data_IF_933459024995
#
_entry.id   IF_933459024995
#
_cell.length_a   1.000
_cell.length_b   1.000
_cell.length_c   1.000
_cell.angle_alpha   90.00
_cell.angle_beta   90.00
_cell.angle_gamma   90.00
#
_symmetry.space_group_name_H-M   'P 1'
#
loop_
_entity.id
_entity.type
_entity.pdbx_description
1 polymer ?
#
# COMPACT_ATOMS: atom_id res chain seq x y z
N UNK A 1 22.57 35.38 7.94
CA UNK A 1 22.37 34.12 8.66
C UNK A 1 20.28 33.72 7.73
N UNK A 2 19.95 32.88 7.20
CA UNK A 2 18.76 32.50 6.76
C UNK A 2 17.72 31.59 7.82
N UNK A 3 17.39 32.05 8.82
CA UNK A 3 16.75 31.43 9.72
C UNK A 3 14.77 32.31 10.04
N UNK A 4 14.48 31.55 9.63
CA UNK A 4 12.85 32.04 9.14
C UNK A 4 12.25 32.64 10.77
N UNK A 5 11.02 32.91 10.32
CA UNK A 5 10.03 33.73 11.57
C UNK A 5 9.91 32.18 12.63
N UNK A 6 10.31 32.28 13.47
CA UNK A 6 9.81 31.25 14.76
C UNK A 6 8.35 30.59 14.50
N UNK A 7 8.57 29.49 14.32
CA UNK A 7 7.03 28.30 13.86
C UNK A 7 5.86 28.91 14.52
N UNK A 8 6.23 29.00 15.49
CA UNK A 8 5.28 29.93 16.76
C UNK A 8 5.93 30.65 17.04
N UNK A 9 4.62 31.67 18.21
CA UNK A 9 5.29 32.27 19.02
C UNK A 9 5.92 31.56 20.26
N UNK A 10 6.77 32.07 20.67
CA UNK A 10 7.68 31.40 21.92
C UNK A 10 8.00 32.15 23.12
N UNK A 11 7.49 32.01 24.61
CA UNK A 11 7.97 32.62 25.10
C UNK A 11 9.29 31.61 25.95
N UNK A 12 10.16 32.24 26.24
CA UNK A 12 11.42 31.63 27.69
C UNK A 12 10.73 31.15 28.72
N UNK A 13 9.00 31.60 28.98
CA UNK A 13 8.88 31.29 30.32
C UNK A 13 7.72 30.18 30.33
N UNK A 14 7.50 29.86 29.35
CA UNK A 14 6.68 28.59 28.63
C UNK A 14 7.60 27.72 28.14
N UNK A 15 8.56 27.34 28.21
CA UNK A 15 9.92 26.45 28.17
C UNK A 15 10.65 26.30 29.07
N UNK A 16 10.61 27.02 30.42
CA UNK A 16 11.43 27.18 31.79
C UNK A 16 12.30 27.48 31.42
N UNK A 17 12.59 28.33 30.57
CA UNK A 17 14.11 28.92 30.56
C UNK A 17 14.01 30.60 31.19
N UNK A 18 14.42 29.89 32.56
CA UNK A 18 14.60 30.91 33.47
C UNK A 18 15.38 32.17 33.09
N UNK A 19 15.38 32.55 31.89
CA UNK A 19 16.11 33.74 31.50
C UNK A 19 17.99 33.75 31.63
N UNK A 20 18.56 32.51 31.56
CA UNK A 20 19.95 32.19 32.25
C UNK A 20 20.20 33.04 30.70
N UNK A 21 21.42 34.15 30.90
CA UNK A 21 21.85 35.33 29.64
C UNK A 21 22.63 33.45 28.99
N UNK A 22 22.74 33.25 27.07
CA UNK A 22 23.62 32.82 26.88
C UNK A 22 24.34 33.45 27.16
N UNK A 23 25.13 33.82 28.58
CA UNK A 23 26.79 34.12 28.96
C UNK A 23 27.69 33.09 28.10
N UNK A 24 28.54 34.50 27.98
CA UNK A 24 29.78 33.73 27.20
C UNK A 24 30.54 32.60 28.30
N UNK A 25 30.54 31.71 27.71
CA UNK A 25 31.23 30.50 28.29
C UNK A 25 32.59 30.55 28.14
N UNK A 26 33.24 30.59 29.69
CA UNK A 26 34.56 30.97 29.31
C UNK A 26 35.20 29.18 28.40
N UNK A 27 36.04 29.50 27.91
CA UNK A 27 36.58 28.50 26.86
C UNK A 27 37.24 27.64 28.22
N UNK A 28 37.12 26.16 27.37
CA UNK A 28 37.55 24.80 28.60
C UNK A 28 37.78 24.05 27.54
N UNK A 29 39.08 23.36 27.79
CA UNK A 29 39.61 22.27 26.48
C UNK A 29 38.55 20.89 27.02
N UNK A 30 38.72 20.70 27.45
CA UNK A 30 38.29 19.47 28.24
C UNK A 30 36.69 19.57 27.79
N UNK A 31 35.31 20.42 28.32
CA UNK A 31 34.44 20.53 28.02
C UNK A 31 33.99 20.62 26.32
N UNK A 32 35.14 21.59 25.95
CA UNK A 32 34.33 21.80 24.51
C UNK A 32 34.99 20.58 23.51
N UNK A 33 36.03 19.71 23.79
CA UNK A 33 36.28 18.46 23.23
C UNK A 33 35.05 17.73 23.34
N UNK A 34 34.56 17.34 24.54
CA UNK A 34 33.07 16.73 24.87
C UNK A 34 31.79 17.20 24.13
N UNK A 35 31.76 18.69 24.01
CA UNK A 35 30.32 19.65 23.06
C UNK A 35 30.66 19.18 21.28
N UNK A 36 31.98 19.17 21.34
CA UNK A 36 32.52 18.47 19.77
C UNK A 36 31.76 16.91 19.18
N UNK A 37 31.94 16.25 20.03
CA UNK A 37 31.49 15.11 20.31
C UNK A 37 30.29 15.01 20.38
N UNK A 38 29.08 15.24 21.42
CA UNK A 38 28.27 15.74 21.37
C UNK A 38 27.61 16.37 20.21
N UNK A 39 27.64 16.92 19.48
CA UNK A 39 27.35 17.93 18.33
C UNK A 39 27.89 16.98 16.93
N UNK A 40 28.52 15.96 16.91
CA UNK A 40 29.04 15.09 16.02
C UNK A 40 27.59 14.08 15.41
N UNK A 41 27.56 13.49 17.50
CA UNK A 41 26.50 12.78 17.73
C UNK A 41 25.14 13.16 17.19
N UNK A 42 24.60 14.60 17.49
CA UNK A 42 23.56 15.39 17.07
C UNK A 42 23.64 15.51 15.72
N UNK A 43 24.62 15.66 14.86
CA UNK A 43 24.87 16.02 13.37
C UNK A 43 24.17 14.60 12.46
N UNK A 44 24.88 13.59 13.30
CA UNK A 44 24.54 11.95 12.86
C UNK A 44 23.28 12.09 12.65
N UNK A 45 22.76 12.28 14.29
CA UNK A 45 21.56 11.69 14.71
C UNK A 45 20.24 12.52 13.34
N UNK A 46 20.69 13.79 13.41
CA UNK A 46 19.51 14.82 12.51
C UNK A 46 19.79 14.23 11.11
N UNK A 47 20.84 13.75 10.87
CA UNK A 47 21.34 13.74 9.08
C UNK A 47 20.59 12.01 8.84
N UNK A 48 20.57 11.16 9.84
CA UNK A 48 19.99 9.68 9.69
C UNK A 48 18.81 9.50 9.56
N UNK A 49 17.24 10.56 10.13
CA UNK A 49 16.41 11.02 9.59
C UNK A 49 15.96 11.07 8.94
N UNK A 50 14.68 10.47 8.28
CA UNK A 50 14.25 10.04 6.49
C UNK A 50 13.35 11.09 6.77
N UNK A 51 12.30 11.29 7.89
CA UNK A 51 10.92 11.94 7.68
C UNK A 51 11.02 13.21 8.62
N UNK A 52 11.30 12.58 10.03
CA UNK A 52 11.01 13.30 10.94
C UNK A 52 12.32 13.37 12.17
N UNK A 53 12.42 13.78 13.00
CA UNK A 53 13.22 13.76 14.13
C UNK A 53 12.61 14.61 14.93
N UNK A 54 12.72 13.67 16.36
CA UNK A 54 12.14 14.05 17.70
C UNK A 54 12.86 14.52 18.65
N UNK A 55 13.50 15.23 19.54
CA UNK A 55 14.19 15.37 20.39
C UNK A 55 13.04 15.21 21.78
N UNK A 56 13.85 14.20 22.70
CA UNK A 56 13.29 14.17 24.11
C UNK A 56 14.40 14.23 25.03
N UNK A 57 13.89 14.61 26.02
CA UNK A 57 14.79 15.09 26.90
C UNK A 57 14.14 14.81 28.50
N UNK A 58 14.63 14.12 29.41
CA UNK A 58 14.15 13.92 30.39
C UNK A 58 14.10 15.31 31.80
N UNK A 59 14.89 15.58 31.37
CA UNK A 59 15.37 16.82 32.67
C UNK A 59 14.96 18.46 31.73
N UNK A 60 14.03 18.93 32.06
CA UNK A 60 12.91 20.39 31.68
C UNK A 60 14.25 21.20 31.46
N UNK A 61 14.90 21.16 33.01
CA UNK A 61 15.98 22.29 32.65
C UNK A 61 17.05 22.29 32.23
N UNK A 62 17.70 21.18 31.69
CA UNK A 62 18.60 20.90 31.19
C UNK A 62 18.62 20.97 28.88
N UNK A 63 17.41 20.58 29.25
CA UNK A 63 16.92 20.65 27.71
C UNK A 63 16.33 22.33 27.18
N UNK A 64 15.84 23.19 28.02
CA UNK A 64 15.35 24.67 27.70
C UNK A 64 16.25 25.45 27.13
N UNK A 65 17.69 25.68 27.16
CA UNK A 65 18.18 26.62 26.57
C UNK A 65 18.64 25.79 24.92
N UNK A 66 18.25 25.09 24.89
CA UNK A 66 18.33 23.86 23.42
C UNK A 66 16.96 24.25 22.63
N UNK A 67 16.35 23.51 23.17
CA UNK A 67 14.96 24.06 22.52
C UNK A 67 14.23 25.14 22.16
N UNK A 68 14.63 26.12 23.27
CA UNK A 68 14.42 27.58 23.19
C UNK A 68 15.02 27.97 22.02
N UNK A 69 16.64 28.06 21.82
CA UNK A 69 17.35 28.27 20.56
C UNK A 69 16.45 27.64 19.06
N UNK A 70 16.62 26.21 19.31
CA UNK A 70 15.60 25.59 17.79
C UNK A 70 14.27 26.58 17.74
N UNK A 71 13.99 26.75 18.25
CA UNK A 71 12.71 27.22 18.17
C UNK A 71 12.32 28.59 18.16
N UNK A 72 13.74 29.55 18.72
CA UNK A 72 13.21 30.97 17.74
C UNK A 72 14.06 31.33 16.45
N UNK A 73 15.01 29.84 16.32
CA UNK A 73 15.74 29.78 14.54
C UNK A 73 14.44 29.62 14.10
N UNK A 74 13.22 29.22 14.38
CA UNK A 74 11.76 28.47 13.18
C UNK A 74 12.57 26.74 12.68
N UNK A 75 13.33 26.41 13.46
CA UNK A 75 13.73 25.28 13.26
C UNK A 75 13.14 24.06 13.59
N UNK A 76 12.61 23.82 14.82
CA UNK A 76 11.84 23.02 15.49
C UNK A 76 9.81 23.76 16.56
N UNK A 77 9.35 22.76 16.30
CA UNK A 77 8.02 23.06 17.23
C UNK A 77 8.46 22.56 18.61
N UNK A 78 8.21 23.35 19.61
CA UNK A 78 8.40 22.03 20.73
C UNK A 78 6.81 22.33 21.19
N UNK A 79 6.62 20.95 21.81
CA UNK A 79 5.12 20.07 22.51
C UNK A 79 5.36 20.23 23.43
N UNK A 80 4.61 20.86 24.16
CA UNK A 80 4.76 20.45 26.07
C UNK A 80 3.20 19.75 26.28
N UNK A 81 3.37 18.87 27.07
CA UNK A 81 2.63 18.22 27.62
C UNK A 81 2.63 16.79 27.57
N UNK A 82 1.91 15.62 27.84
CA UNK A 82 1.88 14.43 27.93
C UNK A 82 1.64 13.83 26.16
N UNK A 83 2.76 13.60 25.66
CA UNK A 83 2.07 13.47 24.58
C UNK A 83 1.59 11.84 24.47
N UNK A 84 0.50 11.95 24.48
CA UNK A 84 -0.76 10.45 24.20
C UNK A 84 -0.27 10.13 23.28
N UNK A 85 0.90 9.54 23.24
CA UNK A 85 1.23 8.39 22.14
C UNK A 85 0.10 7.14 22.09
N UNK A 86 -1.56 7.52 21.71
CA UNK A 86 -2.50 6.99 21.25
C UNK A 86 -2.39 6.54 19.84
N UNK A 87 -2.12 5.64 19.36
CA UNK A 87 -1.75 5.44 18.03
C UNK A 87 -2.41 5.75 17.08
N UNK A 88 -1.95 7.06 16.19
CA UNK A 88 -2.44 7.37 14.82
C UNK A 88 -2.98 8.84 14.60
N UNK A 89 -3.37 9.42 15.48
CA UNK A 89 -3.73 10.74 15.46
C UNK A 89 -2.41 11.89 15.97
N UNK A 90 -1.93 11.68 17.36
CA UNK A 90 -0.92 12.68 17.61
C UNK A 90 0.23 12.38 16.63
N UNK A 91 0.78 10.92 16.76
CA UNK A 91 1.88 10.70 15.93
C UNK A 91 1.69 10.98 14.58
N UNK A 92 0.44 11.68 13.87
CA UNK A 92 0.35 11.71 12.05
C UNK A 92 0.37 13.37 12.12
N UNK A 93 -0.11 13.96 13.17
CA UNK A 93 -0.25 15.18 13.54
C UNK A 93 1.67 15.97 13.66
N UNK A 94 2.23 15.25 14.12
CA UNK A 94 3.64 15.12 14.32
C UNK A 94 4.17 14.69 13.17
N UNK A 95 3.60 14.17 11.90
CA UNK A 95 4.71 13.57 11.40
C UNK A 95 5.36 12.06 11.12
N UNK A 96 4.96 11.38 12.78
CA UNK A 96 5.93 10.62 12.76
C UNK A 96 5.43 9.44 12.54
N UNK A 97 4.06 9.14 12.27
CA UNK A 97 3.48 8.19 11.50
C UNK A 97 3.68 8.04 10.11
N UNK A 98 4.24 6.78 9.34
CA UNK A 98 3.47 6.81 7.84
C UNK A 98 2.39 6.76 7.85
N UNK A 99 1.98 7.38 6.83
CA UNK A 99 0.36 7.36 6.45
C UNK A 99 -0.31 6.34 6.32
N UNK A 100 -1.19 5.92 7.02
CA UNK A 100 -1.64 4.43 6.77
C UNK A 100 -2.19 4.45 5.34
N UNK A 101 -1.43 3.63 4.92
CA UNK A 101 -1.53 2.80 3.19
C UNK A 101 -3.05 2.79 2.96
N UNK A 102 -3.34 4.02 2.16
CA UNK A 102 -4.53 3.77 1.70
C UNK A 102 -5.07 2.21 0.95
N UNK A 103 -6.32 1.81 0.63
CA UNK A 103 -6.37 0.61 -0.13
C UNK A 103 -5.84 0.70 -1.52
N UNK A 104 -5.72 2.13 -2.44
CA UNK A 104 -5.82 1.99 -3.43
C UNK A 104 -3.84 1.87 -3.22
N UNK A 105 -3.46 2.45 -2.53
CA UNK A 105 -1.71 2.06 -2.30
C UNK A 105 -1.61 0.86 -2.46
N UNK A 106 -2.08 -0.07 -1.81
CA UNK A 106 -2.09 -1.82 -1.43
C UNK A 106 -2.22 -1.80 -2.97
N UNK A 107 -2.89 -1.70 -3.72
CA UNK A 107 -3.97 -1.99 -4.83
C UNK A 107 -2.45 -1.63 -6.04
N UNK A 108 -1.97 -0.73 -6.03
CA UNK A 108 -1.12 0.14 -6.65
C UNK A 108 0.53 -0.98 -7.02
N UNK A 109 0.41 -1.22 -5.58
CA UNK A 109 1.85 -2.21 -5.19
C UNK A 109 1.06 -3.38 -5.50
N UNK A 110 0.67 -3.65 -5.42
CA UNK A 110 -0.10 -5.53 -5.88
C UNK A 110 0.17 -5.84 -7.49
N UNK A 111 -0.59 -4.29 -7.89
CA UNK A 111 -0.20 -4.62 -9.79
C UNK A 111 1.15 -4.64 -9.92
N UNK A 112 2.08 -3.67 -9.56
CA UNK A 112 3.79 -3.65 -9.61
C UNK A 112 4.02 -4.73 -9.68
N UNK A 113 3.68 -5.78 -8.25
CA UNK A 113 4.16 -6.84 -7.74
C UNK A 113 3.76 -8.16 -8.62
N UNK A 114 2.39 -7.92 -9.71
CA UNK A 114 1.92 -9.20 -10.25
C UNK A 114 2.51 -8.85 -12.03
N UNK A 115 2.88 -7.93 -12.51
CA UNK A 115 3.80 -7.77 -13.67
C UNK A 115 4.89 -8.19 -13.18
N UNK A 116 5.77 -8.33 -11.99
CA UNK A 116 6.96 -8.95 -11.73
C UNK A 116 6.82 -10.21 -11.71
N UNK A 117 5.94 -11.05 -11.72
CA UNK A 117 5.28 -12.14 -11.10
C UNK A 117 5.63 -12.49 -9.70
N UNK A 118 5.29 -11.78 -8.74
CA UNK A 118 5.83 -11.81 -7.47
C UNK A 118 4.32 -12.30 -7.07
N UNK A 119 3.67 -13.26 -7.44
CA UNK A 119 1.96 -13.34 -6.80
C UNK A 119 1.86 -13.31 -5.17
N UNK A 120 2.68 -13.83 -4.20
CA UNK A 120 2.77 -14.12 -2.93
C UNK A 120 2.27 -12.95 -2.50
N UNK A 121 3.60 -12.20 -2.96
CA UNK A 121 3.62 -10.29 -2.22
C UNK A 121 2.35 -9.87 -2.89
N UNK A 122 1.86 -10.04 -4.29
CA UNK A 122 0.76 -9.29 -4.32
C UNK A 122 -0.54 -9.81 -4.03
N UNK A 123 -0.87 -10.79 -3.11
CA UNK A 123 -1.84 -11.52 -2.87
C UNK A 123 -1.93 -10.64 -1.21
N UNK A 124 -0.51 -11.04 -0.48
CA UNK A 124 -0.70 -10.16 0.55
C UNK A 124 -1.47 -8.63 0.28
N UNK A 125 -0.94 -7.99 -0.90
CA UNK A 125 -1.12 -6.75 -1.00
C UNK A 125 -2.64 -6.17 -1.02
N UNK A 126 -3.41 -7.03 -1.87
CA UNK A 126 -4.77 -7.43 -1.99
C UNK A 126 -5.60 -7.76 -1.03
N UNK A 127 -5.28 -8.21 -0.46
CA UNK A 127 -5.76 -8.57 1.08
C UNK A 127 -6.20 -7.66 1.90
N UNK A 128 -4.66 -6.85 1.84
CA UNK A 128 -5.02 -5.51 2.49
C UNK A 128 -5.74 -4.40 2.46
N UNK A 129 -5.69 -4.74 0.69
CA UNK A 129 -6.50 -3.69 0.15
C UNK A 129 -8.21 -4.09 0.62
N UNK A 130 -8.40 -4.90 1.24
CA UNK A 130 -10.03 -6.18 0.64
C UNK A 130 -10.31 -6.48 -0.49
N UNK A 131 -9.20 -6.73 -1.25
CA UNK A 131 -9.59 -7.44 -2.48
C UNK A 131 -9.23 -8.88 -2.34
N UNK A 132 -10.74 -9.47 -2.00
CA UNK A 132 -10.32 -10.94 -2.01
C UNK A 132 -10.27 -11.71 -2.87
N UNK A 133 -10.88 -11.37 -4.28
CA UNK A 133 -11.01 -12.13 -5.51
C UNK A 133 -9.43 -11.87 -6.49
N UNK A 134 -8.74 -11.05 -6.19
CA UNK A 134 -7.79 -10.56 -6.96
C UNK A 134 -6.69 -10.78 -5.80
N UNK A 135 -6.82 -11.27 -4.44
CA UNK A 135 -5.50 -12.00 -4.16
C UNK A 135 -6.14 -13.64 -3.65
N UNK A 136 -6.95 -13.87 -4.30
CA UNK A 136 -7.14 -15.53 -4.18
C UNK A 136 -6.63 -15.76 -5.58
N UNK A 137 -6.77 -14.73 -7.06
CA UNK A 137 -6.48 -15.43 -8.41
C UNK A 137 -5.04 -15.33 -8.14
N UNK A 138 -3.99 -14.35 -7.07
CA UNK A 138 -2.56 -14.17 -7.14
C UNK A 138 -2.00 -15.19 -6.27
N UNK A 139 -3.05 -15.90 -5.33
CA UNK A 139 -2.30 -17.10 -4.95
C UNK A 139 -2.69 -18.38 -5.55
N UNK A 140 -2.85 -18.50 -7.01
CA UNK A 140 -3.43 -19.85 -7.46
C UNK A 140 -2.36 -19.55 -8.49
N UNK A 141 -1.91 -18.36 -9.12
CA UNK A 141 -1.06 -18.04 -9.92
C UNK A 141 0.28 -18.38 -9.38
N UNK A 142 0.89 -17.96 -8.13
CA UNK A 142 1.68 -18.49 -7.17
C UNK A 142 1.98 -20.39 -7.37
N UNK A 143 1.03 -20.83 -6.90
CA UNK A 143 0.87 -22.24 -7.04
C UNK A 143 1.13 -22.69 -8.57
N UNK A 144 0.50 -21.85 -9.83
CA UNK A 144 1.04 -22.11 -11.24
C UNK A 144 2.55 -22.41 -11.29
N UNK A 145 2.98 -20.92 -10.57
CA UNK A 145 4.42 -21.43 -10.78
C UNK A 145 5.72 -21.88 -9.99
N UNK A 146 5.08 -22.47 -9.02
CA UNK A 146 5.38 -23.65 -8.09
C UNK A 146 5.27 -24.85 -8.71
N UNK A 147 4.54 -24.78 -9.47
CA UNK A 147 4.09 -26.33 -10.27
C UNK A 147 5.20 -26.53 -11.34
N UNK A 148 5.42 -25.68 -11.88
CA UNK A 148 6.65 -25.42 -13.28
C UNK A 148 7.63 -25.29 -12.27
N UNK A 149 8.17 -24.83 -11.42
CA UNK A 149 9.35 -25.19 -10.87
C UNK A 149 10.27 -26.69 -10.48
N UNK A 150 9.15 -27.64 -9.97
CA UNK A 150 8.88 -28.78 -9.61
C UNK A 150 9.89 -29.82 -11.15
N UNK A 151 10.41 -30.45 -10.53
CA UNK A 151 11.07 -31.43 -11.87
C UNK A 151 10.20 -32.57 -11.94
N UNK A 152 9.35 -32.46 -13.47
CA UNK A 152 8.76 -33.15 -13.79
C UNK A 152 8.62 -34.99 -14.18
N UNK A 153 10.16 -35.26 -13.83
CA UNK A 153 9.97 -36.77 -13.66
C UNK A 153 9.67 -37.05 -11.89
N UNK A 154 9.71 -36.55 -10.91
CA UNK A 154 9.89 -36.74 -9.90
C UNK A 154 8.82 -36.29 -9.25
N UNK A 155 8.12 -35.31 -9.18
CA UNK A 155 7.06 -34.80 -8.87
C UNK A 155 5.64 -34.18 -9.20
N UNK A 156 6.01 -35.02 -10.21
CA UNK A 156 4.37 -34.81 -11.31
C UNK A 156 3.22 -34.96 -10.95
N UNK A 157 2.96 -35.52 -9.77
CA UNK A 157 1.86 -36.35 -9.31
C UNK A 157 0.89 -34.80 -8.44
N UNK A 158 2.54 -34.19 -7.92
CA UNK A 158 2.75 -32.99 -6.92
C UNK A 158 2.01 -31.53 -7.79
N UNK A 159 2.73 -31.56 -8.69
CA UNK A 159 2.85 -30.61 -9.91
C UNK A 159 1.51 -30.45 -10.56
N UNK A 160 0.69 -31.56 -10.91
CA UNK A 160 -0.66 -32.04 -11.17
C UNK A 160 -1.51 -30.99 -9.86
N UNK A 161 -1.40 -31.74 -8.86
CA UNK A 161 -2.32 -31.67 -7.70
C UNK A 161 -2.38 -30.03 -7.59
N UNK A 162 -0.85 -29.33 -7.57
CA UNK A 162 -1.17 -27.81 -7.66
C UNK A 162 -1.96 -27.11 -8.83
N UNK A 163 -1.64 -27.93 -10.12
CA UNK A 163 -2.06 -27.09 -11.22
C UNK A 163 -3.93 -27.24 -11.30
N UNK A 164 -3.95 -28.08 -10.95
CA UNK A 164 -6.02 -28.74 -10.34
C UNK A 164 -6.32 -27.78 -9.64
N UNK A 165 -5.57 -27.51 -8.22
CA UNK A 165 -6.10 -26.42 -7.20
C UNK A 165 -6.08 -24.99 -7.75
N UNK A 166 -5.08 -24.98 -8.52
CA UNK A 166 -4.76 -23.21 -8.83
C UNK A 166 -6.50 -23.26 -9.89
N UNK A 167 -6.06 -23.92 -10.60
CA UNK A 167 -6.96 -24.26 -11.87
C UNK A 167 -8.70 -23.99 -11.50
N UNK A 168 -8.76 -24.65 -10.23
CA UNK A 168 -10.21 -24.71 -9.65
C UNK A 168 -10.52 -23.54 -8.58
N UNK A 169 -9.36 -22.55 -8.27
CA UNK A 169 -9.68 -21.46 -7.82
C UNK A 169 -9.61 -20.33 -8.36
N UNK A 170 -9.01 -20.28 -9.43
CA UNK A 170 -8.92 -19.71 -10.76
C UNK A 170 -10.36 -19.79 -11.39
N UNK A 171 -11.16 -20.50 -11.74
CA UNK A 171 -12.56 -20.78 -12.06
C UNK A 171 -13.65 -20.18 -11.28
N UNK A 172 -13.21 -21.07 -9.37
CA UNK A 172 -14.37 -20.17 -8.45
C UNK A 172 -14.16 -18.46 -8.71
N UNK A 173 -13.08 -18.36 -8.90
CA UNK A 173 -12.91 -16.49 -8.42
C UNK A 173 -13.47 -15.95 -9.29
N UNK A 174 -13.19 -16.24 -10.36
CA UNK A 174 -13.61 -15.79 -11.91
C UNK A 174 -15.05 -15.86 -12.03
N UNK A 175 -16.05 -16.92 -11.66
CA UNK A 175 -17.16 -16.68 -11.47
C UNK A 175 -18.21 -16.15 -10.47
N UNK A 176 -17.20 -15.94 -9.52
CA UNK A 176 -18.07 -15.63 -7.65
C UNK A 176 -17.25 -14.14 -7.65
N UNK A 177 -16.63 -13.24 -8.30
CA UNK A 177 -15.42 -11.91 -7.75
C UNK A 177 -16.57 -11.30 -7.97
N UNK A 178 -17.05 -10.30 -6.88
CA UNK A 178 -17.73 -9.19 -7.24
C UNK A 178 -17.57 -7.95 -8.28
N UNK A 179 -17.81 -7.17 -9.19
CA UNK A 179 -17.97 -6.76 -10.07
C UNK A 179 -16.60 -5.26 -10.03
N UNK A 180 -16.97 -4.92 -8.72
CA UNK A 180 -15.69 -3.76 -8.15
C UNK A 180 -14.88 -4.34 -7.78
N UNK A 181 -14.43 -5.92 -7.53
CA UNK A 181 -13.08 -6.35 -7.45
C UNK A 181 -12.58 -7.20 -8.72
N UNK A 182 -13.25 -7.07 -9.15
CA UNK A 182 -12.81 -7.78 -10.89
C UNK A 182 -13.83 -7.39 -12.18
N UNK A 183 -13.03 -6.80 -12.95
CA UNK A 183 -13.94 -6.59 -14.29
C UNK A 183 -13.96 -7.60 -15.39
N UNK A 184 -14.67 -7.59 -16.46
CA UNK A 184 -14.64 -8.53 -17.02
C UNK A 184 -13.85 -9.27 -18.04
N UNK A 185 -12.55 -8.52 -18.15
CA UNK A 185 -11.58 -8.45 -19.12
C UNK A 185 -10.66 -9.68 -17.67
N UNK A 186 -10.35 -9.28 -16.55
CA UNK A 186 -9.42 -10.22 -15.59
C UNK A 186 -10.08 -10.95 -15.51
N UNK A 187 -11.52 -11.13 -15.44
CA UNK A 187 -12.80 -12.48 -15.15
C UNK A 187 -11.97 -13.34 -16.52
N UNK A 188 -12.11 -13.07 -17.64
CA UNK A 188 -11.57 -13.51 -18.56
C UNK A 188 -10.53 -14.19 -18.65
N UNK A 189 -9.12 -13.77 -18.08
CA UNK A 189 -8.04 -13.80 -18.07
C UNK A 189 -7.72 -14.87 -17.09
N UNK A 190 -8.48 -14.77 -16.15
CA UNK A 190 -8.73 -15.98 -15.00
C UNK A 190 -8.90 -17.34 -15.64
N UNK A 191 -10.19 -17.45 -16.08
CA UNK A 191 -11.23 -18.36 -16.90
C UNK A 191 -10.11 -19.03 -17.66
N UNK A 192 -9.27 -17.99 -18.52
CA UNK A 192 -8.10 -18.77 -19.68
C UNK A 192 -6.85 -19.74 -18.73
N UNK A 193 -6.47 -18.66 -17.88
CA UNK A 193 -5.68 -19.49 -16.59
C UNK A 193 -6.14 -20.64 -16.20
N UNK A 194 -7.44 -20.52 -15.55
CA UNK A 194 -7.96 -22.16 -15.17
C UNK A 194 -8.47 -23.47 -16.54
N UNK A 195 -8.81 -23.32 -17.34
CA UNK A 195 -8.32 -23.71 -18.19
C UNK A 195 -7.47 -24.73 -18.72
N UNK A 196 -6.62 -23.58 -18.85
CA UNK A 196 -4.96 -24.07 -18.85
C UNK A 196 -4.24 -24.75 -18.38
N UNK A 197 -4.52 -24.45 -16.74
CA UNK A 197 -3.82 -25.17 -15.68
C UNK A 197 -5.11 -26.35 -15.57
N UNK A 198 -6.16 -26.77 -15.71
CA UNK A 198 -7.03 -27.77 -15.29
C UNK A 198 -7.05 -28.76 -16.88
N UNK A 199 -6.49 -28.10 -17.65
CA UNK A 199 -6.19 -29.23 -19.13
C UNK A 199 -4.63 -29.79 -18.81
N UNK A 200 -3.34 -29.15 -18.16
CA UNK A 200 -2.39 -29.35 -17.21
C UNK A 200 -2.27 -30.39 -16.50
N UNK A 201 -3.54 -30.32 -15.76
CA UNK A 201 -3.75 -31.58 -14.54
C UNK A 201 -4.25 -32.72 -14.84
N UNK A 202 -4.64 -32.69 -16.40
CA UNK A 202 -5.72 -34.20 -17.10
C UNK A 202 -7.11 -33.73 -16.80
N UNK A 203 -7.73 -32.50 -16.25
CA UNK A 203 -8.89 -32.74 -16.51
C UNK A 203 -9.45 -31.94 -18.05
N UNK A 204 -8.89 -32.44 -18.57
CA UNK A 204 -9.09 -32.15 -20.04
C UNK A 204 -11.06 -31.40 -20.32
N UNK A 205 -11.79 -32.23 -20.31
CA UNK A 205 -13.56 -32.52 -20.14
C UNK A 205 -13.66 -30.85 -19.55
N UNK A 206 -13.21 -30.77 -18.41
CA UNK A 206 -13.52 -29.43 -18.07
C UNK A 206 -12.65 -28.04 -18.34
N UNK A 207 -11.82 -28.22 -18.71
CA UNK A 207 -10.74 -27.30 -19.75
C UNK A 207 -11.47 -26.75 -21.29
N UNK A 208 -12.16 -27.87 -22.07
CA UNK A 208 -12.84 -27.84 -22.79
C UNK A 208 -14.28 -26.57 -22.57
N UNK A 209 -14.81 -27.44 -21.25
CA UNK A 209 -16.23 -26.32 -21.16
C UNK A 209 -15.96 -25.01 -20.73
N UNK A 210 -14.91 -24.76 -20.38
CA UNK A 210 -14.62 -23.51 -19.80
C UNK A 210 -14.12 -22.79 -21.19
N UNK A 211 -13.75 -23.34 -21.67
CA UNK A 211 -13.13 -22.78 -23.74
C UNK A 211 -14.51 -22.28 -24.42
N UNK A 212 -15.33 -23.30 -24.08
CA UNK A 212 -16.68 -23.56 -24.83
C UNK A 212 -17.36 -22.46 -24.29
N UNK A 213 -17.43 -22.22 -23.12
CA UNK A 213 -18.07 -21.37 -22.59
C UNK A 213 -17.67 -19.78 -22.97
N UNK A 214 -16.51 -19.63 -22.97
CA UNK A 214 -15.65 -18.20 -23.46
C UNK A 214 -16.11 -17.96 -25.00
N UNK A 215 -16.05 -18.89 -25.88
CA UNK A 215 -16.22 -19.07 -27.23
C UNK A 215 -17.60 -18.32 -27.58
N UNK A 216 -18.64 -18.99 -26.81
CA UNK A 216 -20.01 -18.76 -27.13
C UNK A 216 -20.28 -17.51 -26.55
N UNK A 217 -19.59 -16.47 -25.63
CA UNK A 217 -20.09 -15.76 -25.03
C UNK A 217 -19.35 -14.33 -25.97
N UNK A 218 -18.38 -15.01 -26.97
CA UNK A 218 -18.20 -13.84 -27.98
C UNK A 218 -19.08 -13.66 -28.56
N UNK A 219 -20.00 -14.87 -29.52
CA UNK A 219 -21.24 -15.24 -30.07
C UNK A 219 -22.12 -14.67 -30.19
N UNK A 220 -22.33 -14.64 -28.51
CA UNK A 220 -23.62 -13.78 -27.78
C UNK A 220 -23.50 -12.69 -28.22
N UNK A 221 -22.56 -11.87 -27.71
CA UNK A 221 -21.95 -10.64 -27.26
C UNK A 221 -22.22 -10.14 -29.06
N UNK A 222 -22.13 -10.49 -30.35
CA UNK A 222 -21.59 -10.59 -31.33
C UNK A 222 -23.19 -10.23 -31.99
N UNK A 223 -24.13 -11.16 -31.45
CA UNK A 223 -25.57 -11.49 -31.71
C UNK A 223 -26.46 -10.07 -31.23
N UNK A 224 -26.07 -9.77 -29.58
CA UNK A 224 -26.90 -8.55 -29.14
C UNK A 224 -26.45 -7.10 -30.09
N UNK A 225 -25.08 -7.37 -30.42
CA UNK A 225 -24.14 -6.13 -31.09
C UNK A 225 -25.17 -5.72 -32.93
N UNK A 226 -25.69 -7.01 -32.76
CA UNK A 226 -26.16 -7.20 -34.59
C UNK A 226 -27.70 -6.58 -34.30
N UNK A 227 -28.51 -6.75 -32.99
CA UNK A 227 -29.41 -6.79 -32.81
C UNK A 227 -29.54 -5.13 -32.07
N UNK A 228 -29.30 -4.31 -32.63
CA UNK A 228 -29.19 -3.18 -32.70
C UNK A 228 -30.96 -2.74 -32.67
N UNK A 229 -31.09 -1.66 -32.36
CA UNK A 229 -32.80 -0.94 -32.04
C UNK A 229 -33.37 -0.64 -33.02
N UNK A 230 -34.03 -1.68 -33.65
CA UNK A 230 -35.06 -1.72 -35.34
C UNK A 230 -36.42 -1.69 -34.73
N UNK A 231 -36.91 -0.71 -35.20
CA UNK A 231 -38.60 -0.23 -35.22
C UNK A 231 -39.39 -0.40 -34.67
N UNK A 232 -39.90 0.53 -33.69
CA UNK A 232 -41.31 1.19 -33.61
C UNK A 232 -41.77 2.02 -34.64
N UNK A 233 -42.39 0.81 -35.52
CA UNK A 233 -43.62 1.49 -36.21
C UNK A 233 -44.03 2.82 -36.00
N UNK A 234 -44.05 3.58 -36.57
CA UNK A 234 -45.49 4.88 -36.06
C UNK A 234 -46.83 3.86 -35.78
N UNK A 235 -47.68 4.05 -35.13
CA UNK A 235 -49.14 3.73 -35.38
C UNK A 235 -49.86 5.40 -35.27
N UNK A 236 -50.85 5.61 -36.09
CA UNK A 236 -51.18 6.85 -35.55
C UNK A 236 -52.19 7.43 -34.85
N UNK A 237 -51.83 8.71 -33.95
CA UNK A 237 -52.69 9.16 -33.27
C UNK A 237 -53.63 9.63 -33.51
N UNK A 238 -54.87 8.98 -32.91
CA UNK A 238 -56.35 9.55 -33.15
C UNK A 238 -56.31 10.67 -32.51
N UNK A 239 -56.46 11.92 -32.22
CA UNK A 239 -57.01 13.23 -31.96
C UNK A 239 -58.40 12.78 -31.76
N UNK A 240 -59.22 12.99 -30.47
CA UNK A 240 -60.34 13.78 -30.14
C UNK A 240 -60.69 13.66 -28.55
N UNK A 241 -60.74 15.28 -28.19
CA UNK A 241 -61.70 15.62 -27.32
C UNK A 241 -61.91 15.16 -25.78
#
# INVERSE_FOLDING_TARGET
MPFGKPLAPVSASELGFSGARLDVLNFDETQHKLLCEELKHLYTAVTRAKNAVVFFDSSPQAHAPFYYYLARLGLARVVTGQLKLEEGKDLHQLGLSKSKSTPADWIRRAQTMVRTANFDAAATCFRKAGNSSRAQACQAQAKLQAAAELDEDQEEAKAQALRFEAGYTLLGTAVNAPPHEADAAERRDWLLLAAAALKAAGQEAAAQQISAALGNVAGRAAQAAVAGPGGLRGGPVRSMT
#
